data_IF_598750037779
#
_entry.id   IF_598750037779
#
_cell.length_a   1.000
_cell.length_b   1.000
_cell.length_c   1.000
_cell.angle_alpha   90.00
_cell.angle_beta   90.00
_cell.angle_gamma   90.00
#
_symmetry.space_group_name_H-M   'P 1'
#
loop_
_entity.id
_entity.type
_entity.pdbx_description
1 polymer ?
#
# COMPACT_ATOMS: atom_id res chain seq x y z
N UNK A 1 47.02 -40.69 12.13
CA UNK A 1 45.82 -40.42 11.72
C UNK A 1 44.81 -39.64 11.99
N UNK A 2 44.81 -39.48 13.92
CA UNK A 2 44.61 -38.42 14.36
C UNK A 2 44.52 -37.04 14.25
N UNK A 3 45.68 -36.54 13.32
CA UNK A 3 45.96 -35.18 13.32
C UNK A 3 45.23 -34.64 11.69
N UNK A 4 45.01 -35.65 11.04
CA UNK A 4 43.88 -35.07 9.83
C UNK A 4 42.69 -34.91 10.09
N UNK A 5 41.80 -35.75 10.81
CA UNK A 5 40.69 -35.67 11.70
C UNK A 5 40.15 -34.07 12.48
N UNK A 6 41.45 -33.62 12.82
CA UNK A 6 41.19 -32.48 13.68
C UNK A 6 41.38 -31.08 12.70
N UNK A 7 42.02 -31.54 11.05
CA UNK A 7 41.92 -30.45 10.16
C UNK A 7 40.67 -30.48 9.42
N UNK A 8 40.15 -31.32 9.52
CA UNK A 8 38.76 -31.47 8.90
C UNK A 8 37.77 -30.27 9.79
N UNK A 9 37.76 -31.27 11.09
CA UNK A 9 37.12 -30.12 12.08
C UNK A 9 37.29 -28.79 12.45
N UNK A 10 38.20 -28.41 11.94
CA UNK A 10 38.66 -26.64 11.97
C UNK A 10 38.33 -26.29 10.77
N UNK A 11 38.04 -26.71 9.27
CA UNK A 11 37.07 -26.12 8.27
C UNK A 11 35.95 -25.83 7.66
N UNK A 12 35.28 -27.10 8.71
CA UNK A 12 33.60 -26.49 8.60
C UNK A 12 32.91 -25.45 10.16
N UNK A 13 34.34 -25.62 10.81
CA UNK A 13 33.52 -23.87 11.77
C UNK A 13 33.89 -22.75 10.81
N UNK A 14 34.54 -22.97 9.81
CA UNK A 14 34.85 -21.65 9.39
C UNK A 14 33.60 -21.16 7.74
N UNK A 15 32.72 -22.65 7.54
CA UNK A 15 32.03 -22.42 7.08
C UNK A 15 30.11 -22.18 7.20
N UNK A 16 30.69 -21.37 8.62
CA UNK A 16 29.38 -20.86 9.04
C UNK A 16 29.43 -19.24 8.36
N UNK A 17 28.92 -18.79 7.29
CA UNK A 17 28.42 -18.12 6.64
C UNK A 17 27.72 -17.27 7.47
N UNK A 18 28.13 -16.08 7.68
CA UNK A 18 27.28 -15.29 8.45
C UNK A 18 26.37 -14.96 7.31
N UNK A 19 25.13 -15.71 8.33
CA UNK A 19 23.79 -14.93 7.50
C UNK A 19 23.35 -13.67 7.67
N UNK A 20 23.57 -12.69 6.71
CA UNK A 20 23.13 -11.37 6.69
C UNK A 20 21.91 -10.92 7.41
N UNK A 21 22.11 -10.34 8.99
CA UNK A 21 20.96 -9.96 9.31
C UNK A 21 19.73 -9.17 8.48
N UNK A 22 18.73 -10.04 8.30
CA UNK A 22 17.08 -9.30 7.62
C UNK A 22 17.00 -8.40 8.56
N UNK A 23 16.39 -6.87 8.30
CA UNK A 23 15.65 -6.01 9.15
C UNK A 23 14.26 -5.78 8.39
N UNK A 24 13.35 -6.61 9.58
CA UNK A 24 11.87 -6.11 9.17
C UNK A 24 11.37 -5.01 8.96
N UNK A 25 11.06 -4.83 8.27
CA UNK A 25 9.84 -3.69 8.48
C UNK A 25 8.84 -3.67 9.51
N UNK A 26 8.35 -3.17 9.96
CA UNK A 26 7.57 -2.94 11.26
C UNK A 26 5.88 -2.67 11.02
N UNK A 27 5.68 -1.76 9.77
CA UNK A 27 4.27 -1.28 9.67
C UNK A 27 4.26 -0.05 8.40
N UNK A 28 2.61 -0.27 7.83
CA UNK A 28 2.69 0.65 6.81
C UNK A 28 3.45 1.70 6.62
N UNK A 29 2.51 2.59 7.80
CA UNK A 29 3.18 3.61 8.14
C UNK A 29 4.42 4.63 7.90
N UNK A 30 5.19 3.40 8.64
CA UNK A 30 6.86 3.96 8.82
C UNK A 30 7.47 3.57 7.67
N UNK A 31 6.92 3.03 6.42
CA UNK A 31 7.42 3.06 5.45
C UNK A 31 7.44 4.75 4.83
N UNK A 32 6.50 5.40 5.20
CA UNK A 32 6.02 6.60 4.56
C UNK A 32 6.68 7.46 5.55
N UNK A 33 7.06 7.18 6.89
CA UNK A 33 7.56 8.56 7.50
C UNK A 33 9.10 8.45 7.66
N UNK A 34 9.95 7.60 6.80
CA UNK A 34 11.37 7.90 6.40
C UNK A 34 11.76 8.21 5.65
N UNK A 35 10.84 8.53 4.33
CA UNK A 35 11.10 9.12 3.28
C UNK A 35 12.35 10.51 3.42
N UNK A 36 13.03 10.37 2.39
CA UNK A 36 14.32 11.65 1.95
C UNK A 36 14.13 12.09 0.95
N UNK A 37 13.00 12.86 0.43
CA UNK A 37 13.14 12.78 -1.16
C UNK A 37 14.40 13.79 -1.31
N UNK A 38 14.08 13.76 -2.89
CA UNK A 38 15.11 14.03 -3.58
C UNK A 38 15.59 15.70 -3.40
N UNK A 39 16.66 16.40 -3.75
CA UNK A 39 17.26 17.58 -3.74
C UNK A 39 15.88 18.72 -3.78
N UNK A 40 15.54 19.60 -3.75
CA UNK A 40 14.64 20.38 -4.23
C UNK A 40 13.47 20.94 -3.85
N UNK A 41 12.98 19.77 -2.84
CA UNK A 41 11.48 19.75 -1.94
C UNK A 41 12.20 20.99 -0.86
N UNK A 42 10.64 21.90 -0.91
CA UNK A 42 11.02 22.67 0.25
C UNK A 42 10.16 22.66 1.36
N UNK A 43 8.71 22.20 1.28
CA UNK A 43 8.26 20.85 2.50
C UNK A 43 7.13 19.74 1.65
N UNK A 44 7.02 18.94 2.46
CA UNK A 44 6.62 18.12 2.23
C UNK A 44 5.33 17.67 3.36
N UNK A 45 4.35 16.55 2.93
CA UNK A 45 3.53 15.95 4.22
C UNK A 45 2.90 15.09 3.83
N UNK A 46 2.96 13.49 4.20
CA UNK A 46 2.26 12.09 3.58
C UNK A 46 0.64 12.67 4.80
N UNK A 47 -0.08 12.33 3.69
CA UNK A 47 -2.04 12.35 4.64
C UNK A 47 -2.37 11.05 4.09
N UNK A 48 -2.70 9.95 4.69
CA UNK A 48 -3.43 8.94 5.35
C UNK A 48 -4.81 9.45 4.65
N UNK A 49 -5.99 9.07 3.44
CA UNK A 49 -7.27 9.28 3.63
C UNK A 49 -8.08 7.75 3.59
N UNK A 50 -8.89 8.09 4.54
CA UNK A 50 -9.73 7.03 5.76
C UNK A 50 -11.19 7.65 5.75
N UNK A 51 -12.25 6.88 4.98
CA UNK A 51 -13.35 6.69 5.00
C UNK A 51 -13.69 8.54 5.17
N UNK A 52 -13.51 9.35 4.13
CA UNK A 52 -13.45 11.04 3.38
C UNK A 52 -12.61 11.73 4.90
N UNK A 53 -11.65 11.38 5.65
CA UNK A 53 -11.47 11.97 6.59
C UNK A 53 -9.61 11.96 6.48
N UNK A 54 -9.28 12.99 6.27
CA UNK A 54 -7.37 13.31 6.14
C UNK A 54 -6.83 13.18 7.16
N UNK A 55 -5.63 12.12 7.64
CA UNK A 55 -4.76 12.42 8.81
C UNK A 55 -3.74 12.80 8.20
N UNK A 56 -2.87 13.20 8.89
CA UNK A 56 -1.25 13.81 8.79
C UNK A 56 -0.60 12.89 9.22
N UNK A 57 0.34 11.75 8.55
CA UNK A 57 1.14 10.91 9.24
C UNK A 57 2.35 11.76 9.60
N UNK A 58 3.00 12.04 9.06
CA UNK A 58 4.53 13.19 9.03
C UNK A 58 4.21 14.42 7.97
N UNK A 59 5.19 15.24 8.10
CA UNK A 59 5.72 16.52 7.57
C UNK A 59 7.24 16.56 8.10
N UNK A 60 7.57 17.57 7.24
CA UNK A 60 8.48 18.37 6.79
C UNK A 60 8.78 19.68 6.31
N UNK A 61 8.56 20.44 7.62
CA UNK A 61 7.68 21.20 7.11
C UNK A 61 6.50 21.42 7.07
N UNK A 62 5.59 21.95 7.72
CA UNK A 62 4.17 22.10 7.18
C UNK A 62 3.45 23.36 6.19
N UNK A 63 2.62 22.99 5.08
CA UNK A 63 2.41 23.65 4.45
C UNK A 63 1.22 23.30 4.09
N UNK A 64 -0.12 24.22 3.75
CA UNK A 64 -1.22 24.21 3.47
C UNK A 64 -1.29 23.12 2.47
N UNK A 65 -2.33 22.00 2.74
CA UNK A 65 -3.11 21.16 1.37
C UNK A 65 -4.08 21.28 1.30
N UNK A 66 -4.62 20.70 -0.12
CA UNK A 66 -5.81 20.46 -0.39
C UNK A 66 -6.31 18.89 -0.38
N UNK A 67 -7.18 18.25 0.25
CA UNK A 67 -7.84 17.36 0.29
C UNK A 67 -7.31 16.40 -1.25
N UNK A 68 -7.32 15.42 -1.62
CA UNK A 68 -7.40 14.67 -3.08
C UNK A 68 -8.13 13.63 -2.94
N UNK A 69 -8.77 13.63 -4.05
CA UNK A 69 -9.84 12.29 -4.01
C UNK A 69 -9.46 10.78 -4.33
N UNK A 70 -7.89 11.33 -4.75
CA UNK A 70 -7.28 10.03 -5.30
C UNK A 70 -6.20 9.67 -4.92
N UNK A 71 -5.46 8.54 -4.28
CA UNK A 71 -3.95 8.14 -4.13
C UNK A 71 -3.44 7.16 -4.27
N UNK A 72 -2.25 6.92 -3.82
CA UNK A 72 -1.86 5.51 -3.70
C UNK A 72 -2.01 4.49 -2.98
N UNK A 73 -1.47 3.12 -3.26
CA UNK A 73 -1.55 2.07 -1.76
C UNK A 73 -0.75 1.65 -1.75
N UNK A 74 -0.54 0.96 -0.31
CA UNK A 74 0.98 0.15 0.17
C UNK A 74 0.55 -1.55 0.06
N UNK A 75 -0.76 -1.48 -0.05
CA UNK A 75 -1.88 -2.84 0.02
C UNK A 75 -2.71 -2.67 -0.78
N UNK A 76 -3.14 -3.05 -1.79
CA UNK A 76 -4.04 -3.78 -3.25
C UNK A 76 -5.91 -3.54 -2.13
N UNK A 77 -5.55 -4.19 -0.74
CA UNK A 77 -6.60 -4.68 0.24
C UNK A 77 -7.16 -3.65 0.94
N UNK A 78 -6.04 -2.65 1.29
CA UNK A 78 -6.52 -1.60 2.30
C UNK A 78 -7.49 -0.82 2.28
N UNK A 79 -8.18 -0.14 2.81
CA UNK A 79 -9.27 0.90 2.71
C UNK A 79 -8.82 2.27 2.60
N UNK A 80 -9.07 3.20 1.94
CA UNK A 80 -8.58 4.23 1.83
C UNK A 80 -7.33 4.31 0.95
N UNK A 81 -6.57 5.87 0.83
CA UNK A 81 -5.18 5.78 0.15
C UNK A 81 -4.62 6.49 1.13
N UNK A 82 -3.09 6.64 0.18
CA UNK A 82 -1.95 7.62 0.65
C UNK A 82 -1.54 8.51 -0.66
N UNK A 83 -1.29 10.11 0.03
CA UNK A 83 -0.71 11.02 -0.96
C UNK A 83 0.18 11.60 -0.26
N UNK A 84 0.78 12.30 -1.32
CA UNK A 84 1.90 13.39 -0.28
C UNK A 84 1.41 14.53 -1.36
N UNK A 85 1.53 15.85 -0.10
CA UNK A 85 1.35 17.07 -0.75
C UNK A 85 2.53 17.90 -0.55
N UNK A 86 3.36 18.44 -1.41
CA UNK A 86 5.13 19.10 -1.57
C UNK A 86 4.70 20.18 -2.29
N UNK A 87 5.93 20.59 -1.95
CA UNK A 87 6.45 21.98 -2.26
C UNK A 87 7.44 22.59 -2.93
N UNK A 88 7.49 22.65 -4.17
CA UNK A 88 8.90 22.54 -5.08
C UNK A 88 8.36 24.16 -5.85
N UNK A 89 9.85 24.76 -5.76
CA UNK A 89 9.48 26.23 -6.66
C UNK A 89 8.26 26.67 -6.56
N UNK A 90 7.90 26.85 -4.70
CA UNK A 90 6.61 27.81 -4.83
C UNK A 90 5.25 27.47 -4.87
N UNK A 91 5.38 25.92 -5.54
CA UNK A 91 3.65 25.22 -6.21
C UNK A 91 3.48 24.62 -5.37
N UNK A 92 2.37 24.29 -4.66
CA UNK A 92 2.06 22.98 -4.16
C UNK A 92 1.73 21.57 -5.33
N UNK A 93 2.09 20.27 -5.14
CA UNK A 93 1.74 19.52 -6.10
C UNK A 93 1.44 18.40 -5.27
N UNK A 94 1.21 17.05 -5.76
CA UNK A 94 0.58 15.85 -5.28
C UNK A 94 1.02 15.02 -5.82
N UNK A 95 1.36 13.89 -5.00
CA UNK A 95 1.68 12.14 -5.33
C UNK A 95 0.58 11.58 -5.02
N UNK A 96 -0.11 11.03 -5.96
CA UNK A 96 -1.42 10.19 -5.93
C UNK A 96 -0.77 8.94 -6.87
N UNK A 97 0.13 8.32 -6.78
CA UNK A 97 0.54 7.40 -7.63
C UNK A 97 1.97 6.71 -7.05
N UNK A 98 1.88 5.42 -7.82
CA UNK A 98 3.20 4.81 -7.43
C UNK A 98 4.45 5.25 -8.23
N UNK A 99 4.33 5.46 -9.31
CA UNK A 99 5.21 5.74 -10.05
C UNK A 99 6.02 7.39 -10.08
N UNK A 100 4.58 8.14 -9.63
CA UNK A 100 5.42 9.66 -8.78
C UNK A 100 5.93 9.67 -7.57
N UNK A 101 5.70 9.13 -6.99
CA UNK A 101 6.10 8.47 -5.08
C UNK A 101 8.11 8.44 -5.74
N UNK A 102 7.91 7.15 -6.73
CA UNK A 102 9.18 6.74 -6.87
C UNK A 102 10.16 7.96 -7.25
N UNK A 103 9.40 8.52 -8.24
CA UNK A 103 10.51 10.14 -8.59
C UNK A 103 10.35 11.10 -7.30
N UNK A 104 9.69 11.58 -6.23
CA UNK A 104 9.74 12.30 -5.25
C UNK A 104 10.83 11.66 -4.73
N UNK A 105 10.56 10.33 -4.29
CA UNK A 105 11.96 9.90 -3.22
C UNK A 105 13.30 10.30 -4.15
N UNK A 106 13.51 9.57 -5.53
CA UNK A 106 14.85 9.83 -6.29
C UNK A 106 15.44 8.54 -5.86
N UNK A 107 17.00 8.93 -4.86
CA UNK A 107 17.71 8.19 -4.65
C UNK A 107 17.48 7.44 -3.14
N UNK A 108 17.64 5.89 -3.04
CA UNK A 108 17.37 5.20 -2.29
C UNK A 108 18.38 5.41 -0.62
N UNK A 109 17.90 5.78 0.19
CA UNK A 109 18.72 6.39 1.01
C UNK A 109 18.62 5.33 2.08
N UNK A 110 17.44 4.52 2.42
CA UNK A 110 17.01 3.39 3.16
C UNK A 110 16.13 2.53 2.31
N UNK A 111 16.03 1.34 3.81
CA UNK A 111 15.42 0.20 3.43
C UNK A 111 13.86 0.65 2.81
N UNK A 112 13.23 1.21 3.85
CA UNK A 112 11.85 1.80 3.77
C UNK A 112 11.74 2.14 2.40
N UNK A 113 12.21 3.42 1.59
CA UNK A 113 12.54 3.95 0.26
C UNK A 113 12.49 2.67 -0.90
N UNK A 114 13.40 1.85 -0.56
CA UNK A 114 13.85 0.96 -1.47
C UNK A 114 12.29 -0.26 -1.49
N UNK A 115 11.80 -0.28 -0.41
CA UNK A 115 10.62 -1.20 -0.54
C UNK A 115 9.32 -0.55 -0.97
N UNK A 116 9.32 1.40 -1.17
CA UNK A 116 8.91 1.75 -1.59
C UNK A 116 9.02 1.70 -2.99
N UNK A 117 10.04 1.96 -3.76
CA UNK A 117 10.40 1.39 -5.16
C UNK A 117 10.08 0.13 -5.35
N UNK A 118 9.63 -0.36 -4.39
CA UNK A 118 9.64 -1.70 -5.33
C UNK A 118 7.67 -2.24 -5.29
N UNK A 119 7.20 -1.22 -4.75
CA UNK A 119 5.52 -1.14 -4.88
C UNK A 119 5.37 -0.18 -6.35
N UNK A 120 6.51 0.58 -6.69
CA UNK A 120 6.19 1.30 -8.01
C UNK A 120 6.38 0.28 -9.37
N UNK A 121 6.93 -1.12 -8.77
CA UNK A 121 6.88 -2.30 -9.64
C UNK A 121 6.30 -3.47 -9.90
N UNK A 122 4.83 -3.27 -8.53
CA UNK A 122 3.46 -3.99 -8.14
C UNK A 122 4.01 -4.96 -7.28
N UNK A 123 5.47 -4.71 -6.69
CA UNK A 123 5.44 -5.64 -5.51
C UNK A 123 4.87 -4.92 -4.14
N UNK A 124 4.74 -5.49 -2.74
CA UNK A 124 4.13 -5.34 -1.79
C UNK A 124 4.98 -5.78 -0.53
N UNK A 125 4.74 -5.29 0.43
CA UNK A 125 5.40 -5.22 1.69
C UNK A 125 4.20 -6.15 2.26
N UNK A 126 4.29 -7.48 2.99
CA UNK A 126 3.13 -8.01 3.54
C UNK A 126 3.87 -8.35 5.57
N UNK A 127 3.54 -7.16 5.60
CA UNK A 127 4.03 -6.98 7.37
C UNK A 127 3.14 -8.39 8.22
N UNK A 128 2.21 -8.93 7.51
CA UNK A 128 1.93 -10.59 8.37
C UNK A 128 2.63 -11.65 8.21
N UNK A 129 3.34 -11.47 7.07
CA UNK A 129 4.24 -12.34 6.53
C UNK A 129 6.06 -11.79 6.65
N UNK A 130 6.48 -11.37 7.89
CA UNK A 130 7.91 -10.62 8.21
C UNK A 130 8.98 -11.36 7.65
N UNK A 131 8.95 -12.62 7.95
CA UNK A 131 9.94 -13.15 7.70
C UNK A 131 10.40 -13.10 6.05
N UNK A 132 8.89 -13.58 5.02
CA UNK A 132 9.59 -13.83 3.64
C UNK A 132 9.58 -12.71 2.95
N UNK A 133 8.32 -11.17 3.50
CA UNK A 133 7.84 -10.55 2.45
C UNK A 133 7.32 -9.14 3.32
N UNK A 134 8.17 -9.22 4.23
CA UNK A 134 8.79 -7.77 4.52
C UNK A 134 9.72 -7.37 5.47
N UNK A 135 10.92 -7.62 4.92
CA UNK A 135 12.32 -7.48 5.37
C UNK A 135 13.47 -7.01 4.10
N UNK A 136 14.51 -6.55 4.52
CA UNK A 136 15.33 -5.97 3.53
C UNK A 136 16.86 -6.27 4.19
N UNK A 137 18.13 -6.06 3.17
CA UNK A 137 19.54 -6.31 3.60
C UNK A 137 19.94 -5.45 3.03
N UNK A 138 20.93 -4.50 3.57
CA UNK A 138 21.67 -3.48 3.16
C UNK A 138 22.70 -3.95 2.41
N UNK A 139 23.64 -3.95 0.99
CA UNK A 139 24.73 -4.44 0.43
C UNK A 139 25.79 -3.04 0.28
N UNK A 140 25.48 -2.17 0.52
CA UNK A 140 26.64 -0.55 0.03
C UNK A 140 25.35 -0.12 -0.62
N UNK A 141 25.52 -0.53 -2.20
CA UNK A 141 25.31 0.15 -3.14
C UNK A 141 23.53 -0.45 -3.52
N UNK A 142 22.96 -1.48 -3.33
CA UNK A 142 21.87 -1.91 -3.49
C UNK A 142 21.43 -2.73 -2.25
N UNK A 143 20.00 -2.21 -2.33
CA UNK A 143 18.88 -3.31 -0.84
C UNK A 143 18.83 -4.68 -1.62
N UNK A 144 18.73 -5.88 -1.08
CA UNK A 144 17.96 -6.92 -1.24
C UNK A 144 16.38 -6.71 -0.44
N UNK A 145 15.55 -6.94 -1.37
CA UNK A 145 14.28 -6.59 -0.89
C UNK A 145 13.65 -8.10 -0.94
N UNK A 146 12.96 -8.48 0.20
CA UNK A 146 11.87 -9.58 0.27
C UNK A 146 10.67 -8.86 0.50
N UNK A 147 9.44 -9.33 -1.19
CA UNK A 147 8.17 -8.32 -0.77
C UNK A 147 7.19 -9.91 -1.15
N UNK A 148 6.05 -9.39 -1.47
CA UNK A 148 5.08 -10.66 -1.91
C UNK A 148 4.64 -9.44 -3.55
N UNK A 149 4.39 -10.64 -4.11
CA UNK A 149 3.40 -10.42 -5.33
C UNK A 149 1.84 -10.67 -5.32
N UNK A 150 0.74 -10.34 -5.98
CA UNK A 150 -0.36 -10.76 -5.81
C UNK A 150 -0.42 -11.50 -6.86
N UNK A 151 -0.66 -12.60 -7.09
CA UNK A 151 -0.95 -13.35 -8.63
C UNK A 151 -2.72 -14.12 -8.53
N UNK A 152 -3.49 -13.84 -7.42
CA UNK A 152 -4.78 -14.16 -7.57
C UNK A 152 -5.44 -13.28 -6.76
N UNK A 153 -6.45 -12.96 -7.43
CA UNK A 153 -7.31 -11.95 -6.28
C UNK A 153 -8.48 -12.87 -5.39
N UNK A 154 -8.59 -13.94 -6.16
CA UNK A 154 -9.41 -15.22 -6.02
C UNK A 154 -9.08 -15.98 -4.74
N UNK A 155 -9.84 -16.68 -3.42
CA UNK A 155 -9.89 -16.81 -2.62
C UNK A 155 -9.36 -18.52 -2.73
N UNK A 156 -8.58 -19.15 -1.61
CA UNK A 156 -7.09 -17.89 -1.22
C UNK A 156 -6.63 -17.33 -1.88
N UNK A 157 -6.25 -15.64 -1.19
CA UNK A 157 -5.60 -15.02 -2.02
C UNK A 157 -4.16 -15.48 -2.31
N UNK A 158 -3.77 -15.62 -3.54
CA UNK A 158 -2.46 -16.14 -3.99
C UNK A 158 -1.51 -15.03 -4.01
N UNK A 159 -0.67 -14.59 -3.20
CA UNK A 159 0.92 -14.15 -3.31
C UNK A 159 2.10 -14.91 -3.44
N UNK A 160 3.26 -14.58 -4.29
CA UNK A 160 4.40 -15.10 -4.21
C UNK A 160 5.00 -14.34 -3.95
N UNK A 161 6.40 -15.22 -3.03
CA UNK A 161 7.42 -14.24 -2.50
C UNK A 161 8.55 -13.95 -3.51
N UNK A 162 8.84 -12.76 -3.78
CA UNK A 162 10.01 -12.55 -4.55
C UNK A 162 11.00 -11.65 -3.41
N UNK A 163 12.88 -12.27 -3.84
CA UNK A 163 13.36 -11.09 -3.11
C UNK A 163 13.58 -10.31 -4.72
N UNK A 164 14.28 -9.29 -4.41
CA UNK A 164 14.87 -8.27 -5.68
C UNK A 164 15.95 -7.74 -5.19
N UNK A 165 16.42 -7.15 -5.82
CA UNK A 165 17.71 -5.86 -5.83
C UNK A 165 17.29 -4.78 -6.30
N UNK A 166 17.21 -3.84 -5.40
CA UNK A 166 16.74 -2.48 -5.81
C UNK A 166 18.14 -1.40 -5.51
N UNK A 167 18.19 -0.69 -6.83
CA UNK A 167 19.49 -0.09 -6.69
C UNK A 167 19.37 1.53 -5.92
N UNK A 168 20.58 1.57 -5.39
CA UNK A 168 20.32 2.96 -4.44
C UNK A 168 20.43 4.11 -5.42
N UNK A 169 20.62 4.25 -6.33
CA UNK A 169 20.86 5.27 -7.29
C UNK A 169 20.02 5.57 -8.58
N UNK A 170 19.34 4.63 -8.76
CA UNK A 170 18.31 4.82 -9.46
C UNK A 170 16.88 4.06 -9.10
N UNK A 171 16.52 3.45 -7.96
CA UNK A 171 15.74 2.89 -7.40
C UNK A 171 14.95 1.47 -8.44
N UNK A 172 15.86 1.82 -9.61
CA UNK A 172 15.46 0.25 -10.55
C UNK A 172 15.75 -1.20 -9.64
N UNK A 173 14.26 -1.86 -9.98
CA UNK A 173 14.65 -3.07 -9.37
C UNK A 173 14.89 -4.18 -10.64
N UNK A 174 16.12 -5.01 -10.10
CA UNK A 174 16.56 -5.87 -10.65
C UNK A 174 16.44 -7.75 -9.84
N UNK A 175 16.97 -8.59 -10.80
CA UNK A 175 17.68 -9.36 -10.13
C UNK A 175 16.49 -10.21 -9.64
N UNK A 176 15.29 -10.41 -9.90
CA UNK A 176 13.95 -10.87 -9.40
C UNK A 176 14.38 -12.33 -9.23
N UNK A 177 14.10 -12.79 -8.01
CA UNK A 177 14.14 -14.26 -7.65
C UNK A 177 12.89 -14.77 -7.09
N UNK A 178 11.88 -15.42 -7.80
CA UNK A 178 10.56 -15.92 -7.18
C UNK A 178 10.86 -17.05 -5.89
N UNK A 179 10.50 -17.27 -5.41
CA UNK A 179 10.56 -17.73 -4.10
C UNK A 179 9.49 -18.96 -3.74
N UNK A 180 8.44 -18.88 -4.50
CA UNK A 180 7.25 -19.81 -4.18
C UNK A 180 6.25 -19.30 -3.71
N UNK A 181 4.92 -19.66 -3.64
CA UNK A 181 3.53 -19.32 -3.60
C UNK A 181 3.92 -19.05 -1.66
N UNK A 182 3.01 -17.84 -1.55
CA UNK A 182 2.66 -17.75 0.11
C UNK A 182 1.12 -17.67 0.39
N UNK A 183 -0.10 -18.41 1.09
CA UNK A 183 -0.94 -18.29 1.22
C UNK A 183 -1.23 -17.35 2.83
N UNK A 184 -2.14 -16.58 2.64
CA UNK A 184 -2.86 -15.40 4.01
C UNK A 184 -3.80 -16.77 3.96
N UNK A 185 -3.58 -17.74 5.28
CA UNK A 185 -4.88 -18.64 5.09
C UNK A 185 -6.25 -18.26 5.37
N UNK A 186 -6.20 -16.69 5.99
CA UNK A 186 -7.76 -16.43 6.18
C UNK A 186 -7.78 -14.54 5.90
N UNK A 187 -7.55 -14.13 4.97
CA UNK A 187 -7.84 -12.85 4.46
C UNK A 187 -9.71 -12.48 4.43
N UNK A 188 -10.31 -11.59 5.01
CA UNK A 188 -11.28 -11.23 5.39
C UNK A 188 -11.47 -10.86 3.37
N UNK A 189 -11.16 -10.02 2.53
CA UNK A 189 -11.09 -9.25 1.87
C UNK A 189 -10.61 -9.94 0.64
N UNK A 190 -11.48 -11.19 -0.30
CA UNK A 190 -10.88 -11.53 -1.18
C UNK A 190 -12.54 -11.64 -2.36
N UNK A 191 -12.37 -12.01 -3.34
CA UNK A 191 -13.26 -11.38 -4.67
C UNK A 191 -14.01 -12.48 -4.59
N UNK A 192 -14.16 -14.14 -4.24
CA UNK A 192 -14.74 -15.11 -4.02
C UNK A 192 -15.31 -15.34 -2.72
N UNK A 193 -15.19 -14.12 -1.61
CA UNK A 193 -14.97 -14.98 -0.27
C UNK A 193 -16.91 -15.42 -0.17
N UNK A 194 -17.48 -16.32 0.18
CA UNK A 194 -18.80 -17.03 0.37
C UNK A 194 -19.35 -15.53 2.04
N UNK A 195 -18.98 -15.15 2.55
CA UNK A 195 -18.72 -14.21 3.57
C UNK A 195 -19.00 -12.61 3.38
N UNK A 196 -18.61 -12.72 2.31
CA UNK A 196 -18.58 -11.11 1.49
C UNK A 196 -19.84 -10.85 0.84
N UNK A 197 -19.59 -12.07 0.00
CA UNK A 197 -20.89 -12.62 -1.00
C UNK A 197 -22.33 -12.25 -0.27
N UNK A 198 -22.36 -12.51 0.47
CA UNK A 198 -23.70 -12.21 1.61
C UNK A 198 -23.65 -10.96 2.17
N UNK A 199 -22.71 -10.20 2.40
CA UNK A 199 -23.35 -8.54 2.70
C UNK A 199 -22.79 -7.83 1.30
N UNK A 200 -22.74 -8.17 0.37
CA UNK A 200 -22.88 -7.33 -0.85
C UNK A 200 -24.14 -7.77 -1.42
N UNK A 201 -24.36 -8.15 -1.20
CA UNK A 201 -25.95 -8.78 -1.27
C UNK A 201 -26.64 -8.10 -0.80
N UNK A 202 -26.98 -8.10 0.63
CA UNK A 202 -27.65 -7.36 1.79
C UNK A 202 -27.23 -5.90 1.39
N UNK A 203 -26.01 -5.28 1.01
CA UNK A 203 -25.99 -3.71 0.64
C UNK A 203 -26.84 -3.42 -0.86
N UNK A 204 -26.37 -4.21 -1.51
CA UNK A 204 -27.26 -4.03 -2.79
C UNK A 204 -28.64 -3.83 -2.51
N UNK A 205 -29.38 -5.00 -2.37
CA UNK A 205 -30.83 -4.77 -1.96
C UNK A 205 -31.41 -4.02 -0.86
N UNK A 206 -30.54 -3.42 -0.08
CA UNK A 206 -30.71 -1.83 1.18
C UNK A 206 -30.49 -0.64 -0.13
N UNK A 207 -29.66 -0.70 -1.09
CA UNK A 207 -29.46 0.12 -2.06
C UNK A 207 -30.74 0.69 -3.07
N UNK A 208 -31.30 -0.90 -3.45
CA UNK A 208 -32.52 -0.70 -4.44
C UNK A 208 -33.75 -0.21 -3.26
N UNK A 209 -33.67 -1.01 -2.44
CA UNK A 209 -34.47 -0.44 -1.13
C UNK A 209 -34.91 1.12 -1.01
N UNK A 210 -33.68 1.70 -0.93
CA UNK A 210 -33.75 3.24 -0.96
C UNK A 210 -33.97 4.12 -2.20
N UNK A 211 -33.37 3.74 -3.11
CA UNK A 211 -33.99 4.24 -4.55
C UNK A 211 -35.19 4.08 -4.32
N UNK A 212 -35.64 3.12 -4.13
CA UNK A 212 -37.52 2.64 -4.26
C UNK A 212 -37.91 3.66 -3.72
N UNK A 213 -37.50 3.62 -2.38
CA UNK A 213 -38.44 4.85 -1.78
C UNK A 213 -37.98 5.88 -1.73
N UNK A 214 -37.25 6.34 -2.31
CA UNK A 214 -36.71 8.06 -2.98
C UNK A 214 -37.55 8.17 -4.13
N UNK A 215 -38.30 7.09 -5.01
CA UNK A 215 -38.95 7.07 -6.16
C UNK A 215 -40.39 7.00 -5.43
N UNK A 216 -41.08 6.54 -4.53
CA UNK A 216 -42.32 6.62 -4.24
C UNK A 216 -42.17 7.98 -3.36
N UNK A 217 -41.67 8.57 -2.53
CA UNK A 217 -41.57 9.71 -1.89
C UNK A 217 -41.64 10.86 -2.99
N UNK A 218 -40.94 10.81 -4.41
CA UNK A 218 -40.84 11.95 -5.27
C UNK A 218 -42.05 12.16 -5.45
N UNK A 219 -42.87 10.84 -5.89
CA UNK A 219 -44.39 10.78 -6.66
C UNK A 219 -45.67 11.48 -5.81
N UNK A 220 -45.18 10.85 -4.32
CA UNK A 220 -46.22 11.39 -3.10
C UNK A 220 -45.94 12.77 -2.87
N UNK A 221 -44.84 13.35 -3.20
CA UNK A 221 -44.51 14.36 -3.32
C UNK A 221 -45.51 15.27 -4.63
N UNK A 222 -44.99 15.26 -5.34
CA UNK A 222 -45.73 15.26 -6.72
C UNK A 222 -47.10 15.63 -6.94
N UNK A 223 -47.91 14.30 -6.18
CA UNK A 223 -49.35 14.26 -5.66
C UNK A 223 -49.57 14.97 -4.83
N UNK A 224 -49.31 15.35 -3.75
CA UNK A 224 -49.71 16.37 -2.96
C UNK A 224 -49.34 18.07 -3.57
N UNK A 225 -48.28 18.25 -4.01
CA UNK A 225 -48.18 18.88 -4.86
C UNK A 225 -49.44 19.89 -5.88
N UNK A 226 -49.55 18.11 -6.78
CA UNK A 226 -50.93 18.69 -7.71
C UNK A 226 -52.21 19.03 -6.39
N UNK A 227 -52.55 18.58 -5.32
CA UNK A 227 -53.47 18.45 -4.74
C UNK A 227 -53.65 19.80 -4.11
N UNK A 228 -52.40 20.66 -3.41
CA UNK A 228 -52.26 21.82 -3.33
C UNK A 228 -52.59 22.68 -4.19
N UNK A 229 -52.54 22.88 -5.19
CA UNK A 229 -52.29 23.81 -6.36
C UNK A 229 -53.84 23.82 -7.06
N UNK A 230 -54.57 22.49 -6.87
CA UNK A 230 -55.86 22.60 -7.21
C UNK A 230 -56.54 22.96 -6.04
N UNK A 231 -56.84 23.14 -4.99
CA UNK A 231 -57.23 23.53 -3.85
C UNK A 231 -57.16 24.80 -3.75
N UNK A 232 -55.67 25.60 -4.27
CA UNK A 232 -55.42 27.22 -4.29
C UNK A 232 -56.22 27.32 -5.52
N UNK A 233 -56.65 26.97 -6.44
CA UNK A 233 -57.47 27.64 -7.71
C UNK A 233 -59.28 27.45 -7.25
N UNK A 234 -59.00 26.64 -6.10
CA UNK A 234 -60.74 26.77 -5.82
C UNK A 234 -61.08 27.34 -4.67
N UNK A 235 -60.44 28.27 -4.55
CA UNK A 235 -60.45 29.14 -3.28
C UNK A 235 -59.89 30.66 -3.77
#
# INVERSE_FOLDING_TARGET
>A
MKKIFVLTSLFAALSFQSQEKKVHFTNAENLLRDISPDRNIISWTVIHHLEGKDRVLTTERKSPFESQGKGFKLNPQERGYYYIAFTQAGSTQYITDPNSLKSFIGRIDNGEEAALAALAHGYQIDFEFKDYAANYVDHGSYYIVDAGKVTSLECPLSRVHYTMRVDKATGAVSEEKDLGPYFELYGKECKNNPHYSALDRQIEEAKLRAEEQKRIQKELTKKMEKKVRKQQRRN
#
